data_IF_406653281057
#
_entry.id   IF_406653281057
#
_cell.length_a   1.000
_cell.length_b   1.000
_cell.length_c   1.000
_cell.angle_alpha   90.00
_cell.angle_beta   90.00
_cell.angle_gamma   90.00
#
_symmetry.space_group_name_H-M   'P 1'
#
loop_
_entity.id
_entity.type
_entity.pdbx_description
1 polymer ?
#
# COMPACT_ATOMS: atom_id res chain seq x y z
N UNK A 1 8.31 -26.78 -3.85
CA UNK A 1 8.03 -25.31 -4.93
C UNK A 1 6.20 -25.40 -5.41
N UNK A 2 5.58 -26.59 -6.30
CA UNK A 2 4.64 -26.46 -6.75
C UNK A 2 3.29 -25.13 -5.76
N UNK A 3 3.36 -26.61 -4.68
CA UNK A 3 2.41 -26.28 -3.40
C UNK A 3 2.36 -24.66 -3.02
N UNK A 4 3.49 -23.92 -3.15
CA UNK A 4 4.03 -22.75 -2.62
C UNK A 4 3.19 -21.59 -3.35
N UNK A 5 4.26 -21.56 -4.19
CA UNK A 5 3.94 -20.83 -5.50
C UNK A 5 2.70 -21.37 -6.50
N UNK A 6 2.37 -22.58 -6.68
CA UNK A 6 0.99 -22.81 -8.04
C UNK A 6 1.94 -23.31 -8.87
N UNK A 7 0.90 -23.88 -9.92
CA UNK A 7 1.03 -24.32 -11.32
C UNK A 7 0.34 -23.57 -12.40
N UNK A 8 -0.67 -23.05 -11.92
CA UNK A 8 -1.31 -22.19 -13.02
C UNK A 8 -0.98 -20.73 -12.75
N UNK A 9 -1.33 -20.13 -14.03
CA UNK A 9 -1.10 -19.04 -14.38
C UNK A 9 -2.19 -18.31 -13.45
N UNK A 10 -3.30 -18.25 -14.44
CA UNK A 10 -4.63 -18.07 -13.81
C UNK A 10 -5.25 -19.31 -14.16
N UNK A 11 -6.36 -19.39 -12.49
CA UNK A 11 -7.34 -20.42 -12.45
C UNK A 11 -8.61 -19.56 -12.72
N UNK A 12 -9.07 -19.94 -13.77
CA UNK A 12 -10.80 -19.44 -14.11
C UNK A 12 -11.96 -20.86 -13.64
N UNK A 13 -12.46 -20.36 -13.34
CA UNK A 13 -14.04 -20.96 -13.26
C UNK A 13 -15.26 -20.26 -14.11
N UNK A 14 -16.51 -21.27 -14.52
CA UNK A 14 -17.08 -20.90 -15.48
C UNK A 14 -16.82 -20.35 -16.84
N UNK A 15 -16.22 -20.33 -17.80
CA UNK A 15 -16.00 -19.99 -18.16
C UNK A 15 -14.98 -18.39 -18.68
N UNK A 16 -14.28 -18.17 -17.49
CA UNK A 16 -13.82 -16.99 -17.47
C UNK A 16 -14.59 -16.14 -16.19
N UNK A 17 -16.10 -16.11 -15.99
CA UNK A 17 -16.15 -15.50 -15.37
C UNK A 17 -15.97 -15.16 -14.24
N UNK A 18 -14.89 -15.96 -13.11
CA UNK A 18 -14.53 -16.06 -11.60
C UNK A 18 -13.29 -16.51 -12.41
N UNK A 19 -12.29 -15.27 -11.76
CA UNK A 19 -10.39 -15.31 -11.99
C UNK A 19 -10.36 -15.49 -10.40
N UNK A 20 -9.37 -16.72 -10.12
CA UNK A 20 -9.15 -17.15 -8.37
C UNK A 20 -8.23 -15.42 -7.64
N UNK A 21 -7.54 -15.34 -8.85
CA UNK A 21 -6.62 -13.88 -7.78
C UNK A 21 -8.02 -12.76 -7.81
N UNK A 22 -8.40 -12.30 -8.74
CA UNK A 22 -9.19 -11.11 -8.34
C UNK A 22 -10.41 -11.97 -7.40
N UNK A 23 -10.33 -12.85 -7.12
CA UNK A 23 -11.53 -13.23 -6.16
C UNK A 23 -11.20 -13.30 -5.15
N UNK A 24 -9.37 -14.01 -4.49
CA UNK A 24 -9.09 -13.76 -3.58
C UNK A 24 -8.98 -12.42 -3.27
N UNK A 25 -8.34 -11.81 -3.68
CA UNK A 25 -7.96 -10.11 -3.80
C UNK A 25 -9.64 -9.53 -3.14
N UNK A 26 -10.48 -9.52 -3.74
CA UNK A 26 -11.67 -8.97 -3.31
C UNK A 26 -12.55 -9.26 -1.93
N UNK A 27 -12.04 -10.54 -1.80
CA UNK A 27 -12.48 -11.29 -0.76
C UNK A 27 -11.17 -10.94 0.80
N UNK A 28 -10.17 -10.70 0.32
CA UNK A 28 -9.61 -10.62 1.32
C UNK A 28 -9.73 -9.16 1.86
N UNK A 29 -10.14 -8.11 0.80
CA UNK A 29 -10.35 -6.60 1.10
C UNK A 29 -12.00 -6.74 1.81
N UNK A 30 -12.88 -7.54 1.52
CA UNK A 30 -14.03 -7.50 2.00
C UNK A 30 -13.67 -7.92 3.47
N UNK A 31 -12.90 -9.08 4.16
CA UNK A 31 -12.18 -9.73 5.37
C UNK A 31 -11.94 -8.46 6.06
N UNK A 32 -11.02 -8.10 5.84
CA UNK A 32 -10.43 -6.72 6.01
C UNK A 32 -11.30 -5.64 6.78
N UNK A 33 -11.80 -5.70 5.54
CA UNK A 33 -13.10 -4.32 6.11
C UNK A 33 -14.29 -4.85 7.14
N UNK A 34 -14.58 -6.11 7.22
CA UNK A 34 -15.85 -6.59 8.02
C UNK A 34 -14.87 -6.68 9.75
N UNK A 35 -13.41 -6.73 9.19
CA UNK A 35 -12.78 -7.23 10.56
C UNK A 35 -12.61 -5.70 11.35
N UNK A 36 -12.50 -5.00 10.61
CA UNK A 36 -11.86 -3.11 10.87
C UNK A 36 -13.79 -2.86 11.60
N UNK A 37 -14.89 -2.75 11.07
CA UNK A 37 -15.83 -2.51 11.40
C UNK A 37 -16.85 -3.04 12.61
N UNK A 38 -16.07 -4.61 12.54
CA UNK A 38 -16.08 -5.81 13.97
C UNK A 38 -15.54 -4.92 14.93
N UNK A 39 -14.08 -4.53 15.00
CA UNK A 39 -13.20 -3.76 15.79
C UNK A 39 -13.97 -2.56 16.36
N UNK A 40 -14.12 -2.08 15.17
CA UNK A 40 -15.37 -0.59 16.09
C UNK A 40 -16.58 -0.56 16.44
N UNK A 41 -17.15 -1.37 16.11
CA UNK A 41 -18.58 -1.89 16.72
C UNK A 41 -18.41 -2.23 18.12
N UNK A 42 -17.43 -3.17 18.38
CA UNK A 42 -16.93 -4.26 19.67
C UNK A 42 -16.23 -2.54 20.59
N UNK A 43 -15.42 -2.05 20.19
CA UNK A 43 -14.63 -0.48 20.86
C UNK A 43 -15.89 0.17 21.43
N UNK A 44 -16.93 0.64 20.41
CA UNK A 44 -18.23 1.55 20.90
C UNK A 44 -19.14 1.20 21.61
N UNK A 45 -19.23 -0.09 21.63
CA UNK A 45 -20.24 -0.99 22.66
C UNK A 45 -20.03 -1.39 23.97
N UNK A 46 -18.41 -1.88 24.07
CA UNK A 46 -17.85 -2.57 25.38
C UNK A 46 -16.99 -1.56 26.19
N UNK A 47 -16.49 -0.47 25.31
CA UNK A 47 -15.41 0.43 26.20
C UNK A 47 -16.20 1.65 26.92
N UNK A 48 -16.17 1.70 27.88
CA UNK A 48 -16.33 2.99 28.45
C UNK A 48 -16.32 4.47 27.93
N UNK A 49 -14.71 4.07 28.16
CA UNK A 49 -14.27 5.54 27.52
C UNK A 49 -13.98 5.71 26.33
N UNK A 50 -14.37 6.11 25.38
CA UNK A 50 -14.11 6.00 23.63
C UNK A 50 -12.77 6.33 23.39
N UNK A 51 -12.25 6.22 22.84
CA UNK A 51 -11.02 6.54 22.47
C UNK A 51 -10.91 6.76 20.54
N UNK A 52 -11.01 8.04 20.38
CA UNK A 52 -11.50 9.09 19.34
C UNK A 52 -10.19 8.24 18.40
N UNK A 53 -9.08 8.05 18.62
CA UNK A 53 -7.53 7.82 18.17
C UNK A 53 -8.17 6.06 17.41
N UNK A 54 -8.32 5.30 18.24
CA UNK A 54 -9.01 4.01 17.92
C UNK A 54 -10.04 3.88 16.47
N UNK A 55 -10.69 4.48 16.79
CA UNK A 55 -11.78 4.97 15.66
C UNK A 55 -11.28 6.00 14.71
N UNK A 56 -9.96 6.52 14.84
CA UNK A 56 -9.50 7.11 13.15
C UNK A 56 -8.68 5.96 12.56
N UNK A 57 -7.62 5.08 13.40
CA UNK A 57 -7.39 4.22 12.60
C UNK A 57 -8.66 3.37 12.14
N UNK A 58 -9.29 2.92 12.55
CA UNK A 58 -10.63 1.87 12.23
C UNK A 58 -10.96 2.96 10.65
N UNK A 59 -11.21 4.18 10.97
CA UNK A 59 -11.55 4.93 9.91
C UNK A 59 -9.91 4.99 8.57
N UNK A 60 -9.28 5.23 8.77
CA UNK A 60 -7.99 4.89 7.95
C UNK A 60 -8.21 3.50 7.35
N UNK A 61 -7.77 2.33 7.59
CA UNK A 61 -8.13 1.59 7.37
C UNK A 61 -9.37 1.33 6.53
N UNK A 62 -10.65 1.67 6.83
CA UNK A 62 -11.45 1.71 5.62
C UNK A 62 -11.07 2.24 4.41
N UNK A 63 -10.91 3.91 4.75
CA UNK A 63 -10.60 4.36 3.82
C UNK A 63 -9.86 3.84 2.66
N UNK A 64 -8.66 3.04 3.79
CA UNK A 64 -7.67 1.92 2.53
C UNK A 64 -8.13 0.89 1.55
N UNK A 65 -9.10 0.42 2.66
CA UNK A 65 -9.81 -0.60 1.96
C UNK A 65 -11.14 0.05 0.99
N UNK A 66 -11.48 1.42 0.80
CA UNK A 66 -12.48 2.13 -0.17
C UNK A 66 -11.58 2.43 -1.18
N UNK A 67 -10.07 3.02 -1.14
CA UNK A 67 -9.58 3.45 -2.50
C UNK A 67 -8.77 2.33 -3.35
N UNK A 68 -8.70 1.20 -2.32
CA UNK A 68 -8.35 0.04 -3.09
C UNK A 68 -9.67 -0.62 -4.43
N UNK A 69 -10.87 -0.79 -3.87
CA UNK A 69 -11.91 -0.95 -4.27
C UNK A 69 -12.15 -0.32 -5.31
N UNK A 70 -11.93 1.39 -5.04
CA UNK A 70 -12.29 2.23 -6.24
C UNK A 70 -11.26 1.94 -7.19
N UNK A 71 -9.76 1.82 -7.27
CA UNK A 71 -9.12 1.63 -8.43
C UNK A 71 -8.83 0.30 -8.40
N UNK A 72 -10.06 -0.42 -8.46
CA UNK A 72 -9.53 -2.09 -8.47
C UNK A 72 -9.13 -2.49 -10.08
N UNK A 73 -9.11 -1.58 -11.01
CA UNK A 73 -8.46 -1.92 -12.31
C UNK A 73 -7.17 -1.76 -12.08
N UNK A 74 -6.78 -1.16 -11.35
CA UNK A 74 -5.25 -0.92 -11.43
C UNK A 74 -3.95 -2.43 -10.66
N UNK A 75 -5.05 -2.86 -9.97
CA UNK A 75 -4.91 -4.40 -9.16
C UNK A 75 -4.14 -5.54 -10.52
N UNK A 76 -5.27 -5.20 -11.85
CA UNK A 76 -4.53 -6.33 -13.11
C UNK A 76 -3.04 -5.77 -12.94
N UNK A 77 -2.06 -4.29 -12.80
CA UNK A 77 -1.17 -4.03 -13.85
C UNK A 77 -0.55 -4.84 -12.39
N UNK A 78 -0.63 -5.24 -10.68
CA UNK A 78 0.64 -5.82 -10.44
C UNK A 78 0.96 -6.84 -10.61
N UNK A 79 2.77 -6.63 -10.23
CA UNK A 79 2.89 -8.11 -10.06
C UNK A 79 2.28 -9.40 -10.09
N UNK A 80 1.68 -9.42 -9.08
CA UNK A 80 0.58 -10.36 -8.34
C UNK A 80 0.18 -11.16 -9.64
N UNK A 81 -0.87 -10.27 -10.10
CA UNK A 81 -1.72 -10.46 -11.59
C UNK A 81 -0.35 -11.02 -13.09
N UNK A 82 0.29 -9.68 -13.14
CA UNK A 82 1.35 -9.98 -14.26
C UNK A 82 2.29 -11.61 -14.26
N UNK A 83 2.93 -12.15 -12.82
CA UNK A 83 4.19 -12.64 -13.05
C UNK A 83 3.26 -13.49 -12.03
N UNK A 84 3.33 -13.92 -10.96
CA UNK A 84 2.91 -14.78 -10.07
C UNK A 84 1.58 -15.87 -10.32
N UNK A 85 1.61 -17.09 -9.33
CA UNK A 85 0.83 -18.31 -10.12
C UNK A 85 -0.43 -18.44 -8.61
N UNK A 86 -1.33 -19.02 -9.36
CA UNK A 86 -1.95 -19.17 -8.44
C UNK A 86 -1.89 -20.64 -7.15
N UNK A 87 -1.32 -20.37 -5.95
CA UNK A 87 -0.44 -21.34 -5.04
C UNK A 87 -0.57 -21.23 -3.91
N UNK A 88 -0.45 -21.78 -2.80
CA UNK A 88 -0.53 -21.16 -1.29
C UNK A 88 -0.64 -20.09 -1.23
N UNK A 89 1.10 -19.63 -1.45
CA UNK A 89 1.33 -18.00 -1.24
C UNK A 89 0.43 -17.19 -1.35
N UNK A 90 -0.26 -17.08 -2.62
CA UNK A 90 -0.86 -16.01 -2.66
C UNK A 90 -2.15 -16.34 -1.99
N UNK A 91 -2.83 -17.45 -2.06
CA UNK A 91 -4.29 -17.68 -1.24
C UNK A 91 -4.35 -17.60 0.29
N UNK A 92 -2.83 -17.98 1.07
CA UNK A 92 -2.84 -17.41 2.49
C UNK A 92 -2.58 -15.93 2.55
N UNK A 93 -1.82 -15.62 1.58
CA UNK A 93 -1.98 -13.98 1.49
C UNK A 93 -2.64 -13.26 1.96
N UNK A 94 -3.66 -13.48 0.41
CA UNK A 94 -5.09 -12.59 0.22
C UNK A 94 -5.86 -13.25 1.65
N UNK A 95 -6.16 -14.44 1.77
CA UNK A 95 -7.06 -15.07 3.02
C UNK A 95 -7.33 -15.19 4.33
N UNK A 96 -5.63 -15.14 4.91
CA UNK A 96 -5.19 -15.39 6.13
C UNK A 96 -4.39 -13.96 6.57
N UNK A 97 -3.29 -13.73 5.64
CA UNK A 97 -2.43 -13.14 6.20
C UNK A 97 -2.97 -11.33 5.85
N UNK A 98 -3.41 -11.15 4.84
CA UNK A 98 -3.80 -9.58 4.62
C UNK A 98 -5.04 -9.36 6.11
N UNK A 99 -6.31 -9.86 5.58
CA UNK A 99 -7.30 -9.66 6.52
C UNK A 99 -7.25 -9.25 8.07
N UNK A 100 -6.40 -10.38 8.49
CA UNK A 100 -6.19 -10.45 9.98
C UNK A 100 -4.64 -9.47 9.90
N UNK A 101 -3.72 -9.73 9.59
CA UNK A 101 -2.32 -8.75 10.09
C UNK A 101 -2.44 -7.49 10.00
N UNK A 102 -3.29 -6.58 8.69
CA UNK A 102 -3.22 -5.63 8.74
C UNK A 102 -4.02 -4.74 9.78
N UNK A 103 -4.75 -5.15 10.58
CA UNK A 103 -5.76 -4.60 11.92
C UNK A 103 -4.90 -5.27 12.90
N UNK A 104 -3.97 -5.40 13.12
CA UNK A 104 -3.18 -5.80 14.15
C UNK A 104 -2.97 -5.11 15.00
N UNK A 105 -3.02 -3.32 14.36
CA UNK A 105 -2.94 -2.56 15.53
C UNK A 105 -4.10 -2.51 16.28
N UNK A 106 -5.14 -2.61 15.45
CA UNK A 106 -6.39 -2.02 16.02
C UNK A 106 -6.83 -3.46 17.13
N UNK A 107 -6.79 -4.87 16.59
CA UNK A 107 -6.84 -5.86 17.58
C UNK A 107 -6.63 -5.70 19.04
N UNK A 108 -5.24 -5.30 18.79
CA UNK A 108 -4.52 -5.59 20.33
C UNK A 108 -4.73 -4.36 21.21
N UNK A 109 -5.69 -3.52 20.42
CA UNK A 109 -5.44 -2.48 20.94
C UNK A 109 -7.37 -1.62 21.23
N UNK A 110 -8.43 -2.83 20.80
CA UNK A 110 -9.77 -2.72 20.64
C UNK A 110 -10.43 -2.61 22.48
N UNK A 111 -9.95 -3.29 23.31
CA UNK A 111 -11.01 -3.10 24.45
C UNK A 111 -9.78 -1.94 25.28
N UNK A 112 -8.96 -1.46 24.73
CA UNK A 112 -8.23 -0.55 25.83
C UNK A 112 -9.18 1.46 25.66
N UNK A 113 -9.03 2.02 26.75
CA UNK A 113 -9.98 2.67 26.71
C UNK A 113 -9.06 4.14 25.88
N UNK A 114 -9.47 5.27 26.34
CA UNK A 114 -8.90 6.28 25.91
C UNK A 114 -7.52 6.53 26.50
N UNK A 115 -6.45 6.52 26.07
CA UNK A 115 -5.05 6.89 26.71
C UNK A 115 -5.15 8.61 27.59
N UNK A 116 -5.90 9.16 27.16
CA UNK A 116 -6.21 10.70 27.49
C UNK A 116 -5.35 11.24 27.30
N UNK A 117 -4.65 11.22 25.41
CA UNK A 117 -3.58 11.86 24.92
C UNK A 117 -4.49 13.32 24.22
N UNK A 118 -4.13 14.47 24.88
CA UNK A 118 -4.16 15.42 23.38
C UNK A 118 -4.90 14.78 22.28
N UNK A 119 -6.30 15.80 21.86
CA UNK A 119 -6.88 15.82 20.89
C UNK A 119 -6.13 16.05 19.63
N UNK A 120 -4.90 17.43 19.26
CA UNK A 120 -3.87 17.46 18.20
C UNK A 120 -3.13 16.23 18.28
N UNK A 121 -2.54 15.30 18.52
CA UNK A 121 -2.17 13.99 18.31
C UNK A 121 -3.04 12.96 17.63
N UNK A 122 -4.37 13.17 17.81
CA UNK A 122 -4.71 12.31 17.10
C UNK A 122 -5.58 13.15 15.44
N UNK A 123 -5.24 14.27 15.41
CA UNK A 123 -5.47 15.26 14.27
C UNK A 123 -4.12 15.04 13.59
N UNK A 124 -2.98 15.43 14.30
CA UNK A 124 -1.37 14.65 13.35
C UNK A 124 -1.62 13.13 13.13
N UNK A 125 -1.70 12.49 13.84
CA UNK A 125 -1.78 11.10 13.00
C UNK A 125 -2.63 10.89 12.21
N UNK A 126 -3.76 11.72 12.00
CA UNK A 126 -4.96 11.77 10.74
C UNK A 126 -4.20 12.50 9.58
N UNK A 127 -3.54 13.70 9.95
CA UNK A 127 -2.57 14.54 8.70
C UNK A 127 -1.35 13.50 8.09
N UNK A 128 -1.01 12.65 9.26
CA UNK A 128 0.27 11.97 8.95
C UNK A 128 0.10 10.92 8.02
N UNK A 129 -1.29 10.06 7.90
CA UNK A 129 -1.85 8.80 7.22
C UNK A 129 -2.29 10.07 6.01
N UNK A 130 -2.97 10.99 5.69
CA UNK A 130 -3.48 11.53 4.40
C UNK A 130 -2.19 11.89 3.88
N UNK A 131 -0.53 12.71 4.77
CA UNK A 131 0.52 13.02 3.47
C UNK A 131 1.06 11.67 2.97
N UNK A 132 1.04 10.43 4.13
CA UNK A 132 1.02 9.34 3.30
C UNK A 132 0.35 9.16 1.92
N UNK A 133 -0.79 9.11 2.03
CA UNK A 133 -1.81 8.80 0.84
C UNK A 133 -1.62 9.70 -0.56
N UNK A 134 -1.41 10.84 0.00
CA UNK A 134 -0.65 11.91 -0.97
C UNK A 134 0.35 11.61 -1.64
N UNK A 135 1.19 10.91 -0.82
CA UNK A 135 2.76 10.06 -1.46
C UNK A 135 2.38 9.05 -2.71
N UNK A 136 1.59 7.96 -1.67
CA UNK A 136 1.39 6.75 -2.58
C UNK A 136 0.33 7.14 -3.60
N UNK A 137 -0.97 7.59 -3.72
CA UNK A 137 -1.91 7.97 -4.92
C UNK A 137 -1.43 8.98 -5.69
N UNK A 138 -0.77 10.36 -5.17
CA UNK A 138 -0.39 11.57 -5.86
C UNK A 138 1.19 10.86 -7.12
N UNK A 139 1.79 9.99 -6.74
CA UNK A 139 2.79 8.79 -7.39
C UNK A 139 2.17 8.45 -8.24
N UNK A 140 0.91 7.18 -8.09
CA UNK A 140 0.59 6.48 -9.06
C UNK A 140 -0.45 7.29 -10.01
N UNK A 141 -1.03 8.55 -9.45
CA UNK A 141 -1.60 9.12 -10.48
C UNK A 141 -0.78 9.79 -11.12
N UNK A 142 0.71 10.90 -10.89
CA UNK A 142 1.29 11.35 -11.72
C UNK A 142 1.89 10.35 -12.72
N UNK A 143 2.03 8.85 -12.63
CA UNK A 143 2.35 7.73 -13.59
C UNK A 143 1.42 7.52 -14.41
N UNK A 144 0.50 7.41 -13.96
CA UNK A 144 -1.01 6.96 -14.80
C UNK A 144 -1.45 8.18 -15.91
N UNK A 145 -1.23 9.43 -15.27
CA UNK A 145 -1.81 10.69 -16.61
C UNK A 145 0.05 10.75 -17.43
N UNK A 146 0.92 10.79 -17.13
CA UNK A 146 2.21 10.43 -17.80
C UNK A 146 1.65 9.47 -19.00
N UNK A 147 1.65 8.56 -18.46
CA UNK A 147 0.82 6.60 -19.41
C UNK A 147 -0.28 7.39 -20.37
N UNK A 148 -1.18 7.55 -19.92
CA UNK A 148 -1.88 8.59 -21.09
C UNK A 148 -2.07 9.49 -21.34
N UNK A 149 -1.82 10.72 -20.53
CA UNK A 149 -1.64 11.69 -21.31
C UNK A 149 -0.63 12.36 -21.40
N UNK A 150 0.96 12.38 -22.05
CA UNK A 150 2.42 12.11 -21.65
C UNK A 150 3.05 13.86 -21.54
N UNK A 151 2.15 14.97 -22.72
CA UNK A 151 2.14 15.89 -22.64
C UNK A 151 1.62 17.32 -21.58
N UNK A 152 0.53 16.37 -20.76
CA UNK A 152 -0.64 16.95 -19.67
C UNK A 152 0.39 17.21 -18.47
N UNK A 153 0.17 18.27 -17.96
CA UNK A 153 0.93 18.73 -16.89
C UNK A 153 -0.02 17.68 -15.56
N UNK A 154 0.77 17.53 -14.88
CA UNK A 154 0.08 16.99 -13.46
C UNK A 154 0.57 17.68 -12.28
N UNK A 155 -0.96 18.40 -11.88
CA UNK A 155 -1.07 19.53 -11.18
C UNK A 155 -0.16 21.02 -12.06
N UNK A 156 0.77 21.15 -11.20
CA UNK A 156 1.32 22.08 -12.07
C UNK A 156 2.69 22.31 -12.47
N UNK A 157 3.01 20.73 -12.79
CA UNK A 157 4.48 19.82 -13.10
C UNK A 157 4.00 19.42 -14.44
N UNK A 158 5.08 19.87 -14.83
CA UNK A 158 5.42 19.18 -16.81
C UNK A 158 6.49 18.27 -16.52
N UNK A 159 5.33 17.01 -17.08
CA UNK A 159 6.49 16.15 -17.25
C UNK A 159 7.82 15.78 -17.95
N UNK A 160 8.96 15.98 -16.85
CA UNK A 160 10.63 15.99 -17.40
C UNK A 160 10.66 14.36 -17.82
N UNK A 161 11.31 13.77 -18.97
CA UNK A 161 11.15 12.13 -19.03
C UNK A 161 12.84 12.11 -19.72
N UNK A 162 13.35 10.72 -19.57
CA UNK A 162 14.67 10.45 -20.00
C UNK A 162 13.62 9.25 -21.07
N UNK A 163 14.57 9.06 -22.06
CA UNK A 163 14.00 8.33 -23.22
C UNK A 163 14.72 7.69 -24.35
N UNK A 164 15.01 6.41 -24.45
CA UNK A 164 16.01 5.71 -25.48
C UNK A 164 15.05 5.37 -26.99
N UNK A 165 14.45 6.56 -27.41
CA UNK A 165 13.70 6.10 -28.59
C UNK A 165 12.22 5.37 -28.83
N UNK A 166 12.77 4.61 -27.70
CA UNK A 166 11.33 3.02 -27.30
C UNK A 166 10.81 3.37 -26.33
N UNK A 167 11.54 3.67 -24.68
CA UNK A 167 10.54 3.81 -23.75
C UNK A 167 11.00 4.81 -23.13
N UNK A 168 10.12 5.65 -22.23
CA UNK A 168 10.41 6.47 -21.60
C UNK A 168 10.21 6.58 -20.13
N UNK A 169 10.84 7.26 -19.37
CA UNK A 169 10.83 6.89 -17.65
C UNK A 169 10.72 8.89 -17.33
N UNK A 170 9.53 8.69 -16.65
CA UNK A 170 9.44 10.19 -15.93
C UNK A 170 10.46 10.82 -14.85
N UNK A 171 11.11 11.66 -14.54
CA UNK A 171 12.30 11.78 -14.12
C UNK A 171 11.90 13.32 -12.75
N UNK A 172 10.75 13.82 -13.06
CA UNK A 172 10.53 14.34 -12.22
C UNK A 172 9.26 14.63 -11.23
N UNK A 173 9.02 15.37 -10.54
CA UNK A 173 7.36 15.39 -9.32
C UNK A 173 7.84 14.17 -8.42
N UNK A 174 7.12 13.16 -8.20
CA UNK A 174 6.95 12.35 -7.20
C UNK A 174 8.07 11.24 -7.57
N UNK A 175 8.19 10.88 -8.94
CA UNK A 175 9.09 10.07 -9.54
C UNK A 175 10.69 10.24 -9.71
N UNK A 176 11.02 11.87 -9.24
CA UNK A 176 12.35 12.57 -9.17
C UNK A 176 12.28 12.71 -8.08
N UNK A 177 11.52 12.43 -7.13
CA UNK A 177 12.08 12.41 -5.24
C UNK A 177 12.62 11.68 -4.67
N UNK A 178 12.24 10.40 -5.31
CA UNK A 178 13.09 8.72 -5.17
C UNK A 178 12.69 8.16 -6.02
N UNK A 179 12.82 6.74 -6.79
CA UNK A 179 12.23 6.11 -7.47
C UNK A 179 10.92 5.29 -6.86
N UNK A 180 10.57 5.21 -6.21
CA UNK A 180 9.61 4.36 -5.07
C UNK A 180 8.60 5.23 -3.84
N UNK A 181 8.91 6.29 -4.18
CA UNK A 181 8.07 7.30 -3.46
C UNK A 181 6.56 7.01 -2.59
N UNK A 182 5.77 6.14 -3.76
CA UNK A 182 4.74 5.61 -3.39
C UNK A 182 4.87 4.78 -2.04
N UNK A 183 6.06 3.71 -1.93
CA UNK A 183 6.25 2.84 -1.03
C UNK A 183 6.21 3.74 0.54
N UNK A 184 7.40 4.73 0.03
CA UNK A 184 7.48 5.51 1.70
C UNK A 184 5.84 6.17 1.67
N UNK A 185 5.04 6.49 0.90
CA UNK A 185 4.25 6.63 1.31
C UNK A 185 2.91 5.89 2.27
N UNK A 186 3.25 4.06 1.73
CA UNK A 186 2.43 3.15 1.56
C UNK A 186 3.07 2.68 3.51
N UNK A 187 4.22 3.05 3.58
CA UNK A 187 4.96 2.79 5.01
C UNK A 187 4.22 4.10 5.81
N UNK A 188 4.47 5.38 5.55
CA UNK A 188 3.77 6.41 6.07
C UNK A 188 2.19 6.30 6.80
N UNK A 189 1.70 5.33 5.61
CA UNK A 189 -0.05 5.43 6.29
C UNK A 189 0.55 3.78 7.37
N UNK A 190 0.75 3.04 7.05
CA UNK A 190 0.67 2.12 7.93
C UNK A 190 1.42 2.77 9.39
N UNK A 191 2.39 3.70 9.33
CA UNK A 191 2.91 4.10 10.54
C UNK A 191 1.83 5.14 11.19
N UNK A 192 0.93 5.91 10.64
CA UNK A 192 -0.15 6.85 11.00
C UNK A 192 -1.51 5.38 11.58
N UNK A 193 -1.55 4.56 11.12
CA UNK A 193 -2.58 3.80 11.54
C UNK A 193 -2.20 2.73 13.31
N UNK A 194 -0.82 2.68 12.40
CA UNK A 194 -0.22 2.54 14.35
C UNK A 194 -0.52 3.31 15.65
N UNK A 195 -0.11 4.51 15.02
CA UNK A 195 0.51 5.60 16.32
C UNK A 195 -1.38 5.86 16.50
N UNK A 196 -2.35 6.12 15.64
CA UNK A 196 -3.72 6.59 15.98
C UNK A 196 -4.48 5.66 16.92
N UNK A 197 -4.37 4.77 17.80
CA UNK A 197 -4.86 4.38 18.95
C UNK A 197 -3.86 4.61 20.29
N UNK A 198 -3.13 5.74 19.70
CA UNK A 198 -2.41 6.24 21.24
C UNK A 198 -1.59 5.16 21.96
N UNK A 199 -1.46 3.94 21.68
CA UNK A 199 -0.89 3.19 22.81
C UNK A 199 0.55 2.31 21.96
N UNK A 200 1.28 3.25 21.86
CA UNK A 200 2.47 3.24 20.96
C UNK A 200 3.65 2.21 21.67
N UNK A 201 3.65 2.24 23.24
CA UNK A 201 4.43 1.55 23.63
C UNK A 201 4.07 -0.53 24.24
N UNK A 202 3.03 -0.79 23.38
CA UNK A 202 2.96 -2.01 22.75
C UNK A 202 3.37 -2.78 21.09
N UNK A 203 4.62 -3.38 22.05
CA UNK A 203 5.11 -3.43 20.40
C UNK A 203 4.45 -4.47 19.86
N UNK A 204 3.24 -5.17 19.54
CA UNK A 204 2.43 -5.36 18.71
C UNK A 204 1.56 -4.55 17.77
N UNK A 205 1.26 -3.17 17.98
CA UNK A 205 1.20 -2.16 16.79
C UNK A 205 1.89 -2.05 15.84
N UNK A 206 3.29 -1.96 16.24
CA UNK A 206 4.64 -2.17 15.44
C UNK A 206 4.82 -3.31 14.08
N UNK A 207 4.00 -4.15 14.34
CA UNK A 207 4.12 -5.41 13.53
C UNK A 207 3.65 -5.05 11.70
N UNK A 208 2.79 -4.25 11.78
CA UNK A 208 2.03 -4.08 10.78
C UNK A 208 3.12 -2.94 9.86
N UNK A 209 3.38 -1.55 9.89
CA UNK A 209 4.45 -0.94 9.68
C UNK A 209 5.91 -1.95 9.78
N UNK A 210 6.45 -2.56 10.53
CA UNK A 210 7.36 -3.23 10.37
C UNK A 210 7.41 -4.77 9.15
N UNK A 211 6.52 -5.39 8.97
CA UNK A 211 6.05 -5.78 7.65
C UNK A 211 6.21 -5.01 6.33
N UNK A 212 5.63 -3.77 6.27
CA UNK A 212 5.74 -3.00 5.37
C UNK A 212 7.06 -2.46 4.90
N UNK A 213 7.93 -1.90 6.20
CA UNK A 213 8.94 -1.81 5.75
C UNK A 213 9.99 -2.76 5.14
N UNK A 214 9.56 -4.14 5.64
CA UNK A 214 10.73 -5.31 5.20
C UNK A 214 9.92 -5.49 3.79
N UNK A 215 8.12 -5.96 3.41
CA UNK A 215 7.98 -6.10 2.00
C UNK A 215 8.72 -4.91 1.12
N UNK A 216 8.47 -3.42 1.35
CA UNK A 216 8.93 -2.64 0.23
C UNK A 216 10.24 -2.63 0.03
N UNK A 217 11.21 -2.76 0.72
CA UNK A 217 12.73 -3.26 0.74
C UNK A 217 12.98 -4.22 -0.43
N UNK A 218 12.45 -5.14 0.12
CA UNK A 218 12.27 -6.41 -0.97
C UNK A 218 11.96 -6.20 -2.35
N UNK A 219 10.67 -5.92 -2.52
CA UNK A 219 10.24 -5.32 -3.77
C UNK A 219 11.09 -4.54 -4.56
N UNK A 220 11.01 -3.47 -3.24
CA UNK A 220 11.77 -2.22 -4.45
C UNK A 220 13.51 -2.78 -4.77
N UNK A 221 13.91 -3.79 -4.33
CA UNK A 221 14.94 -4.79 -4.66
C UNK A 221 14.72 -5.28 -6.32
N UNK A 222 13.39 -6.34 -5.88
CA UNK A 222 13.26 -6.52 -7.12
C UNK A 222 12.67 -6.01 -8.68
N UNK A 223 11.85 -4.83 -7.87
CA UNK A 223 11.52 -3.85 -9.28
C UNK A 223 12.87 -3.53 -10.52
N UNK A 224 13.60 -3.21 -9.17
CA UNK A 224 15.25 -2.48 -9.58
C UNK A 224 15.50 -3.30 -10.91
N UNK A 225 15.54 -4.81 -10.40
CA UNK A 225 16.28 -6.07 -11.59
C UNK A 225 15.11 -5.98 -12.59
N UNK A 226 13.86 -6.32 -12.21
CA UNK A 226 13.30 -6.15 -13.65
C UNK A 226 12.87 -4.96 -14.18
N UNK A 227 13.07 -3.83 -13.65
CA UNK A 227 13.89 -2.43 -14.53
C UNK A 227 15.16 -2.46 -15.21
N UNK A 228 15.87 -2.82 -14.63
CA UNK A 228 17.19 -3.17 -15.20
C UNK A 228 17.38 -3.37 -16.47
N UNK A 229 16.85 -4.88 -16.23
CA UNK A 229 16.18 -6.09 -17.23
C UNK A 229 15.67 -5.43 -18.57
N UNK A 230 14.52 -4.54 -18.08
CA UNK A 230 13.65 -3.79 -19.42
C UNK A 230 14.25 -2.99 -20.08
N UNK A 231 14.83 -2.17 -19.20
CA UNK A 231 15.22 -0.53 -19.84
C UNK A 231 16.88 -0.63 -19.99
N UNK A 232 17.51 -1.52 -19.67
CA UNK A 232 18.70 -1.55 -19.78
C UNK A 232 19.90 -0.12 -19.25
N UNK A 233 20.64 0.63 -20.06
CA UNK A 233 21.13 2.01 -20.19
C UNK A 233 19.89 3.11 -20.00
N UNK A 234 19.21 2.87 -20.37
CA UNK A 234 18.03 3.93 -20.08
C UNK A 234 17.87 4.17 -18.39
N UNK A 235 17.67 2.66 -17.74
CA UNK A 235 17.46 2.49 -16.37
C UNK A 235 18.96 3.16 -15.84
N UNK A 236 20.25 3.12 -16.01
CA UNK A 236 21.03 3.94 -15.28
C UNK A 236 21.37 5.22 -15.84
N UNK A 237 20.73 5.54 -16.84
CA UNK A 237 20.73 7.26 -16.68
C UNK A 237 19.97 7.93 -16.01
N UNK A 238 18.51 6.81 -15.32
CA UNK A 238 17.58 7.13 -14.53
C UNK A 238 17.79 7.09 -13.11
N UNK A 239 18.07 6.09 -12.72
CA UNK A 239 18.90 5.60 -11.33
C UNK A 239 20.32 6.77 -11.13
N UNK A 240 21.51 7.47 -12.15
CA UNK A 240 21.80 8.50 -11.60
C UNK A 240 21.55 9.31 -11.42
N UNK A 241 20.50 10.15 -12.22
CA UNK A 241 19.35 10.85 -12.28
C UNK A 241 18.46 11.19 -10.78
N UNK A 242 18.06 10.04 -10.28
CA UNK A 242 16.95 9.76 -9.47
C UNK A 242 17.58 8.71 -8.20
N UNK A 243 18.29 9.15 -7.34
CA UNK A 243 19.16 8.03 -6.99
C UNK A 243 18.75 7.36 -5.57
N UNK A 244 18.12 7.83 -5.23
CA UNK A 244 17.18 7.73 -3.63
C UNK A 244 15.85 6.24 -4.58
N UNK A 245 16.26 5.30 -3.41
CA UNK A 245 15.20 4.01 -3.81
C UNK A 245 13.98 4.36 -3.45
N UNK A 246 13.51 4.94 -2.18
CA UNK A 246 12.13 4.97 -1.45
C UNK A 246 12.57 6.38 -0.36
N UNK A 247 13.25 6.79 -0.07
CA UNK A 247 13.44 8.04 0.98
C UNK A 247 14.16 8.59 0.43
N UNK A 248 13.67 9.76 0.09
CA UNK A 248 14.78 10.50 -0.35
C UNK A 248 15.65 11.27 0.91
N UNK A 249 16.75 11.99 0.07
CA UNK A 249 17.74 12.12 1.04
C UNK A 249 18.61 11.00 2.04
N UNK A 250 17.94 9.80 2.07
CA UNK A 250 18.07 8.50 3.04
C UNK A 250 18.58 7.36 2.30
N UNK A 251 17.42 6.36 1.44
CA UNK A 251 18.21 5.14 0.60
C UNK A 251 17.39 5.42 -0.46
#
# INVERSE_FOLDING_TARGET
ADFWFGRIKDSQLKDGLIDAKLWFYLIGAVMLQLNVLSFAAYHITHVENINDGFLLGCAMLTWFCFDYLIFEKIHLWTYDFIAERVGFKLGFGCLAFYPYFYSVSLWFTAHLPNPGHPVWRTILFGALFLCGWVLTRGANMQKYFFKVMPDRKFLWIKPEVLCDGKQCLLANGYWGASRHINYLGEIVQAIAVALAAGYAGIWLVWLYPAYYVGLMLTRQADDDKVCKAKYGELWDQYTKKVKYKIIPFIY
#
